data_IF_336810494253
#
_entry.id   IF_336810494253
#
_cell.length_a   1.000
_cell.length_b   1.000
_cell.length_c   1.000
_cell.angle_alpha   90.00
_cell.angle_beta   90.00
_cell.angle_gamma   90.00
#
_symmetry.space_group_name_H-M   'P 1'
#
loop_
_entity.id
_entity.type
_entity.pdbx_description
1 polymer ?
#
# COMPACT_ATOMS: atom_id res chain seq x y z
N UNK A 1 -5.81 -0.41 -26.86
CA UNK A 1 -5.86 -1.02 -25.80
C UNK A 1 -4.62 -1.30 -25.40
N UNK A 2 -3.57 -0.42 -25.44
CA UNK A 2 -2.72 -0.53 -24.69
C UNK A 2 -2.18 0.10 -23.01
N UNK A 3 -3.31 1.47 -22.66
CA UNK A 3 -3.09 2.13 -21.23
C UNK A 3 -3.64 1.25 -20.41
N UNK A 4 -4.66 0.47 -20.30
CA UNK A 4 -5.22 -0.72 -19.31
C UNK A 4 -3.70 -1.50 -18.86
N UNK A 5 -2.84 -1.91 -19.87
CA UNK A 5 -2.26 -3.12 -19.52
C UNK A 5 -0.84 -2.27 -19.11
N UNK A 6 -0.72 -1.26 -19.06
CA UNK A 6 0.32 -0.30 -19.03
C UNK A 6 -0.64 -0.10 -17.10
N UNK A 7 -1.02 0.33 -16.95
CA UNK A 7 -1.74 0.44 -15.83
C UNK A 7 -2.13 -0.94 -14.69
N UNK A 8 -2.02 -1.95 -15.28
CA UNK A 8 -2.11 -2.89 -14.47
C UNK A 8 -0.49 -3.70 -14.61
N UNK A 9 0.45 -3.52 -14.99
CA UNK A 9 1.62 -3.59 -14.68
C UNK A 9 1.96 -2.97 -13.96
N UNK A 10 2.04 -1.25 -13.78
CA UNK A 10 2.02 -0.42 -12.96
C UNK A 10 1.89 -0.62 -11.36
N UNK A 11 0.14 -1.01 -11.41
CA UNK A 11 -0.67 -1.96 -9.99
C UNK A 11 0.72 -2.73 -9.69
N UNK A 12 0.92 -4.00 -10.27
CA UNK A 12 1.27 -4.94 -10.02
C UNK A 12 2.90 -4.26 -8.97
N UNK A 13 3.81 -3.61 -9.94
CA UNK A 13 4.60 -3.79 -9.89
C UNK A 13 5.00 -2.19 -8.42
N UNK A 14 3.80 -1.65 -8.22
CA UNK A 14 3.75 -0.74 -7.13
C UNK A 14 3.58 -1.85 -6.10
N UNK A 15 2.63 -2.72 -5.74
CA UNK A 15 2.40 -3.29 -4.97
C UNK A 15 4.12 -4.45 -4.39
N UNK A 16 4.42 -4.95 -5.62
CA UNK A 16 5.64 -5.68 -5.21
C UNK A 16 6.67 -4.61 -4.79
N UNK A 17 7.05 -3.51 -5.08
CA UNK A 17 7.62 -2.08 -4.92
C UNK A 17 7.52 -1.82 -3.32
N UNK A 18 6.34 -1.98 -2.59
CA UNK A 18 5.57 -1.23 -1.90
C UNK A 18 6.15 -2.87 -0.16
N UNK A 19 5.64 -4.04 -0.63
CA UNK A 19 5.89 -5.30 -0.51
C UNK A 19 7.44 -5.24 -0.33
N UNK A 20 8.80 -4.76 -0.55
CA UNK A 20 10.08 -4.64 -0.82
C UNK A 20 10.58 -3.69 0.00
N UNK A 21 10.12 -2.06 -0.24
CA UNK A 21 10.00 -1.40 0.66
C UNK A 21 9.86 -1.46 2.31
N UNK A 22 8.44 -1.93 3.21
CA UNK A 22 8.28 -2.56 3.72
C UNK A 22 9.07 -3.93 4.14
N UNK A 23 9.29 -4.74 3.35
CA UNK A 23 10.34 -5.65 4.38
C UNK A 23 11.60 -5.06 4.85
N UNK A 24 12.32 -4.07 3.90
CA UNK A 24 13.64 -3.55 4.02
C UNK A 24 13.64 -2.84 5.42
N UNK A 25 12.08 -2.12 5.13
CA UNK A 25 12.28 -1.18 6.69
C UNK A 25 11.75 -1.69 8.00
N UNK A 26 10.97 -3.13 7.80
CA UNK A 26 11.46 -4.25 9.08
C UNK A 26 12.18 -4.39 9.65
N UNK A 27 13.53 -5.17 8.05
CA UNK A 27 14.64 -5.75 8.70
C UNK A 27 15.39 -4.30 9.22
N UNK A 28 15.36 -3.25 8.73
CA UNK A 28 16.62 -2.38 9.51
C UNK A 28 16.18 -1.71 10.60
N UNK A 29 14.92 -1.61 10.83
CA UNK A 29 14.25 -1.53 12.34
C UNK A 29 14.46 -2.57 12.85
N UNK A 30 14.81 -3.78 12.72
CA UNK A 30 15.13 -4.98 13.18
C UNK A 30 16.18 -5.18 13.31
N UNK A 31 17.35 -5.32 12.33
CA UNK A 31 18.84 -4.88 12.56
C UNK A 31 19.29 -3.68 13.39
N UNK A 32 18.68 -2.80 13.35
CA UNK A 32 19.23 -1.37 14.55
C UNK A 32 18.70 -1.78 15.88
N UNK A 33 17.75 -3.01 16.40
CA UNK A 33 16.98 -3.54 17.28
C UNK A 33 17.97 -4.16 18.10
N UNK A 34 18.82 -5.49 17.53
CA UNK A 34 20.06 -6.43 17.67
C UNK A 34 21.29 -5.57 17.36
N UNK A 35 21.66 -4.44 17.52
CA UNK A 35 23.39 -4.29 17.39
C UNK A 35 23.84 -4.69 18.68
N UNK A 36 25.07 -5.07 18.25
CA UNK A 36 26.19 -5.55 19.94
C UNK A 36 26.38 -4.18 20.83
N UNK A 37 25.29 -3.93 22.27
CA UNK A 37 25.32 -2.58 22.34
C UNK A 37 23.77 -2.62 22.88
N UNK A 38 22.50 -2.97 21.87
CA UNK A 38 21.48 -2.70 22.45
C UNK A 38 21.26 -3.44 23.52
N UNK A 39 20.30 -3.01 24.50
CA UNK A 39 19.67 -3.18 25.80
C UNK A 39 18.83 -3.98 25.57
N UNK A 40 17.55 -4.68 26.49
CA UNK A 40 17.03 -5.40 26.33
C UNK A 40 16.20 -4.77 25.38
N UNK A 41 15.03 -6.05 24.57
CA UNK A 41 15.09 -5.46 23.10
C UNK A 41 13.64 -4.55 23.54
N UNK A 42 13.40 -3.45 23.35
CA UNK A 42 12.23 -2.27 23.19
C UNK A 42 11.12 -2.87 23.26
N UNK A 43 9.84 -3.06 23.71
CA UNK A 43 8.42 -3.67 23.31
C UNK A 43 8.39 -2.98 22.42
N UNK A 44 7.69 -3.67 21.02
CA UNK A 44 7.38 -3.73 19.92
C UNK A 44 6.06 -3.06 19.90
N UNK A 45 5.29 -3.54 21.24
CA UNK A 45 4.05 -2.51 20.96
C UNK A 45 4.03 -1.22 20.75
N UNK A 46 4.51 -0.22 21.24
CA UNK A 46 4.45 1.41 21.07
C UNK A 46 4.67 1.35 19.22
N UNK A 47 5.29 1.27 18.84
CA UNK A 47 5.50 1.14 17.55
C UNK A 47 4.47 0.58 16.59
N UNK A 48 3.94 -0.42 17.19
CA UNK A 48 3.04 -1.24 16.32
C UNK A 48 1.81 -0.14 16.19
N UNK A 49 1.11 0.80 17.92
CA UNK A 49 0.30 1.59 18.12
C UNK A 49 0.31 2.71 16.65
N UNK A 50 1.78 3.34 16.97
CA UNK A 50 2.54 4.44 16.20
C UNK A 50 2.20 4.13 14.34
N UNK A 51 2.47 2.84 14.71
CA UNK A 51 2.54 2.09 13.06
C UNK A 51 0.89 2.13 12.55
N UNK A 52 0.05 1.70 13.85
CA UNK A 52 -1.53 2.25 13.27
C UNK A 52 -2.28 3.87 13.00
N UNK A 53 -1.24 4.06 13.61
CA UNK A 53 -1.72 5.76 14.09
C UNK A 53 -1.24 6.44 12.63
N UNK A 54 -0.32 6.02 12.20
CA UNK A 54 0.39 6.40 10.93
C UNK A 54 -0.38 6.36 9.80
N UNK A 55 -0.95 4.92 9.52
CA UNK A 55 -1.63 4.59 8.38
C UNK A 55 -3.07 5.22 8.93
N UNK A 56 -3.38 5.22 9.67
CA UNK A 56 -4.57 6.31 10.01
C UNK A 56 -4.26 7.74 9.09
N UNK A 57 -3.25 8.62 9.73
CA UNK A 57 -3.05 9.54 9.17
C UNK A 57 -2.68 9.71 7.86
N UNK A 58 -1.83 9.17 7.57
CA UNK A 58 -1.57 8.78 5.92
C UNK A 58 -3.27 8.29 5.71
N UNK A 59 -3.37 7.43 5.96
CA UNK A 59 -4.88 7.07 5.14
C UNK A 59 -5.70 7.95 5.01
N UNK A 60 -6.17 8.66 6.01
CA UNK A 60 -7.25 9.32 5.62
C UNK A 60 -6.92 11.23 4.77
N UNK A 61 -5.59 11.23 5.10
CA UNK A 61 -4.97 12.23 3.91
C UNK A 61 -4.90 11.92 2.87
N UNK A 62 -4.23 11.09 2.09
CA UNK A 62 -4.63 10.34 0.73
C UNK A 62 -5.69 9.66 0.36
N UNK A 63 -6.74 9.41 1.38
CA UNK A 63 -7.98 9.08 1.05
C UNK A 63 -8.73 10.27 0.64
N UNK A 64 -8.58 11.27 1.08
CA UNK A 64 -9.41 12.91 1.31
C UNK A 64 -8.69 13.23 -0.27
N UNK A 65 -7.54 13.16 -0.95
CA UNK A 65 -6.94 13.71 -1.77
C UNK A 65 -7.65 12.93 -3.38
N UNK A 66 -7.38 11.24 -2.60
CA UNK A 66 -8.14 10.71 -3.59
C UNK A 66 -9.71 10.60 -4.30
N UNK A 67 -10.47 11.44 -3.14
CA UNK A 67 -11.68 11.83 -3.50
C UNK A 67 -12.05 12.96 -4.13
N UNK A 68 -11.15 13.62 -4.38
CA UNK A 68 -10.98 15.10 -4.85
C UNK A 68 -10.46 14.91 -6.56
N UNK A 69 -10.02 13.97 -6.27
CA UNK A 69 -9.11 13.27 -8.14
C UNK A 69 -10.83 13.05 -8.83
N UNK A 70 -11.58 13.81 -9.56
CA UNK A 70 -12.99 14.13 -10.50
C UNK A 70 -12.46 13.90 -11.41
N UNK A 71 -13.25 13.04 -12.75
CA UNK A 71 -13.14 13.29 -13.91
C UNK A 71 -13.46 15.03 -14.33
N UNK A 72 -12.46 14.92 -15.54
CA UNK A 72 -12.98 16.17 -16.51
C UNK A 72 -12.85 16.04 -17.80
N UNK A 73 -14.22 16.12 -18.35
CA UNK A 73 -14.74 15.57 -19.66
C UNK A 73 -14.63 16.50 -20.70
N UNK A 74 -13.59 17.47 -20.36
CA UNK A 74 -13.17 19.02 -21.25
C UNK A 74 -11.45 18.85 -21.22
N UNK A 75 -11.14 17.66 -20.79
CA UNK A 75 -9.87 17.34 -20.67
C UNK A 75 -9.27 15.93 -22.03
N UNK A 76 -8.14 15.92 -22.47
CA UNK A 76 -7.78 15.36 -23.13
C UNK A 76 -7.88 13.59 -22.30
N UNK A 77 -8.00 12.57 -23.38
CA UNK A 77 -8.29 10.95 -22.40
C UNK A 77 -7.10 10.62 -22.29
N UNK A 78 -6.45 11.38 -22.75
CA UNK A 78 -4.68 10.69 -22.24
C UNK A 78 -4.50 11.01 -20.94
N UNK A 79 -4.39 12.84 -20.45
CA UNK A 79 -4.77 13.00 -19.55
C UNK A 79 -5.37 12.29 -18.56
N UNK A 80 -7.39 12.71 -18.72
CA UNK A 80 -8.04 11.69 -17.77
C UNK A 80 -7.39 10.56 -17.45
N UNK A 81 -6.59 9.63 -18.21
CA UNK A 81 -5.88 8.13 -17.76
C UNK A 81 -4.53 8.61 -16.97
N UNK A 82 -4.71 9.81 -16.99
CA UNK A 82 -3.13 10.04 -16.08
C UNK A 82 -3.63 10.24 -14.56
N UNK A 83 -5.08 11.23 -14.23
CA UNK A 83 -5.35 11.36 -13.37
C UNK A 83 -6.19 10.07 -12.53
N UNK A 84 -6.77 9.16 -13.33
CA UNK A 84 -7.26 7.89 -13.13
C UNK A 84 -6.23 6.96 -12.37
N UNK A 85 -4.94 6.97 -13.11
CA UNK A 85 -3.27 6.00 -12.68
C UNK A 85 -3.38 6.70 -11.13
N UNK A 86 -3.03 8.47 -11.92
CA UNK A 86 -2.47 8.61 -9.68
C UNK A 86 -3.74 8.33 -8.58
N UNK A 87 -5.01 8.30 -8.57
CA UNK A 87 -5.87 8.13 -7.86
C UNK A 87 -5.33 6.82 -7.66
N UNK A 88 -5.29 5.92 -8.32
CA UNK A 88 -5.19 4.39 -8.21
C UNK A 88 -3.89 3.93 -7.44
N UNK A 89 -3.13 4.41 -7.89
CA UNK A 89 -1.32 4.63 -6.96
C UNK A 89 -1.61 5.33 -5.48
N UNK A 90 -2.47 5.99 -5.44
CA UNK A 90 -2.73 6.88 -3.86
C UNK A 90 -3.59 6.24 -3.29
N UNK A 91 -4.47 5.20 -4.30
CA UNK A 91 -5.62 4.02 -3.21
C UNK A 91 -4.89 2.89 -2.48
N UNK A 92 -3.76 2.36 -3.64
CA UNK A 92 -3.25 1.37 -3.60
C UNK A 92 -2.10 1.21 -2.38
N UNK A 93 -1.03 2.72 -2.63
CA UNK A 93 0.11 3.34 -1.19
C UNK A 93 -1.07 3.15 0.03
N UNK A 94 -1.91 3.47 -0.03
CA UNK A 94 -2.80 3.30 1.50
C UNK A 94 -2.98 1.93 1.60
N UNK A 95 -3.52 1.12 0.91
CA UNK A 95 -4.12 -0.13 1.02
C UNK A 95 -3.14 -0.50 1.28
N UNK A 96 -2.13 -1.03 0.79
CA UNK A 96 -0.19 -1.45 0.88
C UNK A 96 -0.20 -1.24 2.70
N UNK A 97 -0.37 -0.12 2.57
CA UNK A 97 0.40 0.43 4.48
C UNK A 97 -0.93 -0.61 5.54
N UNK A 98 -1.93 -0.40 5.10
CA UNK A 98 -2.83 -1.63 6.23
C UNK A 98 -2.25 -2.87 6.51
N UNK A 99 -0.78 -3.33 5.51
CA UNK A 99 -0.02 -4.56 5.54
C UNK A 99 1.33 -4.34 6.48
N UNK A 100 1.33 -3.24 6.80
CA UNK A 100 2.60 -2.41 7.99
C UNK A 100 1.99 -3.65 9.61
N UNK A 101 0.62 -3.40 10.12
CA UNK A 101 0.71 -4.42 11.32
C UNK A 101 1.57 -5.80 11.28
N UNK A 102 0.71 -6.30 10.45
CA UNK A 102 0.64 -8.13 10.05
C UNK A 102 2.12 -8.17 10.38
N UNK A 103 3.69 -7.70 9.16
CA UNK A 103 4.75 -7.71 9.58
C UNK A 103 5.69 -7.11 10.54
N UNK A 104 4.84 -6.39 11.42
CA UNK A 104 5.37 -6.09 12.16
C UNK A 104 5.29 -6.98 13.38
N UNK A 105 4.39 -7.81 13.58
CA UNK A 105 3.70 -8.92 14.43
C UNK A 105 4.83 -9.86 14.04
N UNK A 106 4.88 -10.16 13.12
CA UNK A 106 6.08 -11.47 12.61
C UNK A 106 6.81 -10.92 13.14
N UNK A 107 8.06 -9.98 13.31
CA UNK A 107 9.24 -9.74 13.69
C UNK A 107 9.29 -10.23 15.06
N UNK A 108 8.23 -9.88 16.02
CA UNK A 108 8.10 -10.03 17.35
C UNK A 108 8.05 -11.55 17.67
N UNK A 109 6.56 -12.06 16.94
CA UNK A 109 6.43 -13.02 17.25
C UNK A 109 7.19 -14.46 16.46
N UNK A 110 7.53 -14.04 15.41
CA UNK A 110 8.52 -15.17 14.50
C UNK A 110 7.76 -15.88 14.12
N UNK A 111 6.23 -16.09 14.24
CA UNK A 111 5.19 -17.39 13.94
C UNK A 111 4.95 -16.61 12.27
N UNK A 112 5.20 -18.43 11.85
CA UNK A 112 5.02 -18.50 9.98
C UNK A 112 3.59 -17.59 9.87
N UNK A 113 2.88 -18.10 10.71
CA UNK A 113 1.07 -17.50 10.17
C UNK A 113 0.92 -16.04 10.16
N UNK A 114 1.44 -15.23 11.11
CA UNK A 114 1.76 -13.38 10.83
C UNK A 114 2.41 -13.46 9.00
N UNK A 115 3.89 -14.08 8.62
CA UNK A 115 3.73 -13.66 7.64
C UNK A 115 2.91 -14.27 6.13
N UNK A 116 1.92 -15.14 6.50
CA UNK A 116 0.84 -16.26 5.48
C UNK A 116 0.04 -14.89 5.58
N UNK A 117 -0.39 -14.41 6.50
CA UNK A 117 -1.66 -13.59 6.76
C UNK A 117 -1.21 -12.25 5.83
N UNK A 118 0.27 -11.72 6.45
CA UNK A 118 0.25 -10.78 5.68
C UNK A 118 0.54 -10.76 4.11
N UNK A 119 1.30 -11.91 3.60
CA UNK A 119 1.21 -12.27 2.07
C UNK A 119 0.17 -12.65 1.39
N UNK A 120 -0.94 -13.29 2.17
CA UNK A 120 -2.76 -13.71 1.43
C UNK A 120 -3.23 -12.38 1.72
N UNK A 121 -3.35 -11.03 2.60
CA UNK A 121 -4.22 -9.71 3.10
C UNK A 121 -2.90 -8.81 1.47
N UNK A 122 -1.77 -8.94 1.06
CA UNK A 122 -1.64 -8.65 0.47
C UNK A 122 -2.09 -8.97 -1.25
N UNK A 123 -2.07 -9.99 -1.27
CA UNK A 123 -2.19 -10.82 -2.65
C UNK A 123 -4.38 -11.04 -2.70
N UNK A 124 -4.43 -10.47 -1.56
CA UNK A 124 -5.75 -10.17 -1.83
C UNK A 124 -6.25 -8.14 -2.01
N UNK A 125 -5.73 -7.98 -1.88
CA UNK A 125 -5.36 -6.35 -2.27
C UNK A 125 -5.17 -5.96 -3.89
N UNK A 126 -3.91 -6.85 -3.74
CA UNK A 126 -3.80 -6.95 -5.80
C UNK A 126 -5.28 -7.36 -6.15
N UNK A 127 -5.68 -8.49 -6.01
CA UNK A 127 -7.24 -8.95 -6.70
C UNK A 127 -7.90 -8.05 -6.68
N UNK A 128 -8.90 -7.56 -5.61
CA UNK A 128 -9.85 -6.41 -5.49
C UNK A 128 -9.65 -5.17 -5.95
N UNK A 129 -8.29 -4.92 -6.01
CA UNK A 129 -7.96 -3.70 -6.88
C UNK A 129 -7.38 -3.31 -8.63
N UNK A 130 -8.23 -4.31 -9.14
CA UNK A 130 -7.29 -4.73 -10.06
C UNK A 130 -7.99 -4.28 -10.98
N UNK A 131 -7.07 -3.11 -12.05
CA UNK A 131 -7.38 -2.34 -12.67
C UNK A 131 -7.80 -3.08 -14.22
N UNK A 132 -9.35 -2.06 -14.38
CA UNK A 132 -9.99 -2.75 -15.54
C UNK A 132 -10.32 -1.89 -16.21
N UNK A 133 -10.63 -2.25 -17.51
CA UNK A 133 -11.43 -1.08 -18.49
C UNK A 133 -12.60 -0.64 -17.82
N UNK A 134 -13.27 -1.43 -17.56
CA UNK A 134 -15.06 -1.04 -16.72
C UNK A 134 -15.02 0.05 -15.27
N UNK A 135 -13.90 -0.34 -14.35
CA UNK A 135 -13.83 0.76 -13.42
C UNK A 135 -13.49 2.11 -13.69
N UNK A 136 -12.65 2.02 -14.86
CA UNK A 136 -12.29 3.44 -15.63
C UNK A 136 -13.09 3.80 -16.21
N UNK A 137 -14.09 3.08 -16.98
CA UNK A 137 -15.54 4.14 -17.39
C UNK A 137 -16.44 4.39 -16.12
N UNK A 138 -16.78 3.63 -15.20
CA UNK A 138 -17.41 4.13 -14.50
C UNK A 138 -16.85 4.98 -13.57
N UNK A 139 -15.57 5.32 -13.07
CA UNK A 139 -14.80 6.80 -12.57
C UNK A 139 -15.63 7.66 -13.82
N UNK A 140 -15.39 7.42 -15.03
CA UNK A 140 -15.48 8.58 -15.90
C UNK A 140 -16.81 9.18 -15.88
N UNK A 141 -18.00 8.60 -15.68
CA UNK A 141 -19.54 8.86 -15.55
C UNK A 141 -19.34 9.42 -13.90
N UNK A 142 -18.96 8.92 -13.19
CA UNK A 142 -18.98 9.16 -11.40
C UNK A 142 -19.02 10.87 -11.13
#
# INVERSE_FOLDING_TARGET
MEPIRLTQIIHVVQYLLQAALMAALVMWAGGGLNGPGAGPPPSLGPYVILAALLVLMVGSSLYTISRYLRPNLRRPSAENHRVFRSRLILRNSLLGLLALPPILLYQESGHFFDLLYYGVMFAGLVALNWPTARGYQQWLIS
#
